data_IF_515491998003
#
_entry.id   IF_515491998003
#
_cell.length_a   1.000
_cell.length_b   1.000
_cell.length_c   1.000
_cell.angle_alpha   90.00
_cell.angle_beta   90.00
_cell.angle_gamma   90.00
#
_symmetry.space_group_name_H-M   'P 1'
#
loop_
_entity.id
_entity.type
_entity.pdbx_description
1 polymer ?
#
# COMPACT_ATOMS: atom_id res chain seq x y z
N UNK A 1 78.70 30.19 21.09
CA UNK A 1 78.07 31.05 20.37
C UNK A 1 76.95 30.50 19.20
N UNK A 2 75.81 31.16 18.71
CA UNK A 2 75.15 32.46 18.64
C UNK A 2 74.27 32.54 17.90
N UNK A 3 72.96 33.03 18.61
CA UNK A 3 71.89 33.42 18.43
C UNK A 3 71.56 33.80 16.54
N UNK A 4 70.94 32.88 15.38
CA UNK A 4 70.41 34.51 15.04
C UNK A 4 68.56 33.20 15.06
N UNK A 5 67.64 34.19 15.42
CA UNK A 5 66.06 34.02 14.66
C UNK A 5 65.48 35.10 13.51
N UNK A 6 64.85 34.93 12.70
CA UNK A 6 63.98 35.58 11.97
C UNK A 6 62.67 35.08 10.77
N UNK A 7 62.02 34.94 11.22
CA UNK A 7 60.40 35.17 11.43
C UNK A 7 59.86 35.34 9.73
N UNK A 8 58.63 34.90 9.27
CA UNK A 8 57.71 35.24 8.30
C UNK A 8 58.18 34.95 6.55
N UNK A 9 56.93 34.74 6.10
CA UNK A 9 55.79 34.72 5.77
C UNK A 9 54.99 33.54 5.31
N UNK A 10 53.57 33.95 4.74
CA UNK A 10 52.74 32.96 4.74
C UNK A 10 52.45 33.08 3.41
N UNK A 11 51.71 32.10 2.33
CA UNK A 11 50.69 32.43 1.55
C UNK A 11 50.29 30.48 1.64
N UNK A 12 48.69 30.67 1.62
CA UNK A 12 47.68 29.54 1.16
C UNK A 12 47.93 28.79 -0.40
N UNK A 13 46.78 28.00 -1.08
CA UNK A 13 46.65 27.62 -2.13
C UNK A 13 46.64 26.77 -2.82
N UNK A 14 46.95 25.52 -2.95
CA UNK A 14 45.49 25.64 -3.67
C UNK A 14 44.54 23.77 -3.60
N UNK A 15 43.28 23.79 -3.60
CA UNK A 15 42.70 22.66 -3.12
C UNK A 15 43.25 21.16 -4.48
N UNK A 16 43.14 19.92 -3.73
CA UNK A 16 42.99 18.99 -4.33
C UNK A 16 41.45 18.29 -3.62
N UNK A 17 40.90 18.12 -4.91
CA UNK A 17 38.99 18.17 -5.13
C UNK A 17 39.11 16.33 -5.40
N UNK A 18 39.10 15.47 -4.22
CA UNK A 18 38.88 14.46 -4.63
C UNK A 18 37.75 14.26 -3.90
N UNK A 19 36.35 13.89 -5.22
CA UNK A 19 35.31 13.29 -4.69
C UNK A 19 34.85 12.29 -4.33
N UNK A 20 35.05 11.95 -2.95
CA UNK A 20 34.13 10.41 -2.36
C UNK A 20 32.69 10.85 -2.59
N UNK A 21 32.60 10.22 -3.61
CA UNK A 21 30.76 9.90 -3.84
C UNK A 21 30.73 8.46 -3.41
N UNK A 22 30.40 8.77 -1.62
CA UNK A 22 29.86 7.55 -1.05
C UNK A 22 28.56 7.42 -1.28
N UNK A 23 27.93 7.22 -1.98
CA UNK A 23 26.41 6.58 -2.40
C UNK A 23 25.74 6.26 -1.05
N UNK A 24 25.44 7.85 -0.24
CA UNK A 24 24.22 7.23 0.63
C UNK A 24 23.14 6.21 0.08
N UNK A 25 23.15 5.21 -0.15
CA UNK A 25 21.61 4.88 0.25
C UNK A 25 20.51 5.51 0.77
N UNK A 26 20.41 5.94 -0.39
CA UNK A 26 19.02 6.49 0.28
C UNK A 26 17.64 5.53 0.74
N UNK A 27 17.37 5.24 1.44
CA UNK A 27 16.17 4.41 1.71
C UNK A 27 14.99 5.51 1.40
N UNK A 28 14.45 5.15 0.19
CA UNK A 28 13.39 5.73 -0.22
C UNK A 28 12.19 4.80 0.77
N UNK A 29 11.44 5.93 1.22
CA UNK A 29 9.73 5.81 1.88
C UNK A 29 9.28 4.88 0.41
N UNK A 30 9.01 3.44 0.66
CA UNK A 30 8.55 2.67 -0.34
C UNK A 30 6.90 2.76 -0.84
N UNK A 31 6.74 3.76 -1.46
CA UNK A 31 5.54 3.97 -2.00
C UNK A 31 4.80 2.72 -1.63
N UNK A 32 3.53 2.32 -0.90
CA UNK A 32 3.06 1.00 -0.86
C UNK A 32 1.97 1.20 -2.45
N UNK A 33 2.04 0.20 -3.19
CA UNK A 33 1.94 0.71 -4.92
C UNK A 33 1.43 -0.94 -4.90
N UNK A 34 -0.21 -0.06 -5.38
CA UNK A 34 -0.90 -1.70 -6.15
C UNK A 34 -0.87 -1.69 -7.39
N UNK A 35 -0.45 -2.62 -8.05
CA UNK A 35 -0.05 -3.13 -9.27
C UNK A 35 -1.69 -3.81 -9.35
N UNK A 36 -2.71 -3.57 -11.02
CA UNK A 36 -3.27 -4.31 -11.40
C UNK A 36 -2.96 -4.01 -13.08
N UNK A 37 -2.93 -5.00 -13.49
CA UNK A 37 -2.87 -5.06 -15.33
C UNK A 37 -4.29 -4.65 -15.94
N UNK A 38 -5.34 -5.20 -15.27
CA UNK A 38 -6.77 -5.22 -15.71
C UNK A 38 -7.35 -3.84 -15.51
N UNK A 39 -6.71 -2.97 -14.53
CA UNK A 39 -7.32 -1.53 -14.52
C UNK A 39 -5.95 -0.51 -14.18
N UNK A 40 -6.53 0.10 -15.67
CA UNK A 40 -5.38 1.58 -15.70
C UNK A 40 -5.72 2.29 -14.82
N UNK A 41 -4.39 3.19 -14.76
CA UNK A 41 -4.56 4.44 -13.46
C UNK A 41 -5.57 5.65 -13.72
N UNK A 42 -6.06 6.52 -12.79
CA UNK A 42 -7.13 6.32 -12.01
C UNK A 42 -7.18 8.41 -12.57
N UNK A 43 -8.51 8.13 -13.24
CA UNK A 43 -9.97 8.90 -12.54
C UNK A 43 -10.98 8.41 -13.40
N UNK A 44 -12.47 8.33 -12.76
CA UNK A 44 -13.40 8.45 -13.18
C UNK A 44 -13.83 9.90 -13.38
N UNK A 45 -13.40 11.06 -13.04
CA UNK A 45 -13.34 12.27 -13.57
C UNK A 45 -12.97 11.88 -15.22
N UNK A 46 -14.01 12.63 -16.15
CA UNK A 46 -14.26 12.38 -17.75
C UNK A 46 -13.05 13.17 -18.68
N UNK A 47 -11.93 13.02 -18.01
CA UNK A 47 -11.35 13.54 -18.76
C UNK A 47 -9.55 12.49 -18.87
N UNK A 48 -9.15 11.79 -17.98
CA UNK A 48 -8.47 11.12 -17.71
C UNK A 48 -8.37 9.17 -18.74
N UNK A 49 -7.83 8.67 -19.62
CA UNK A 49 -8.03 7.56 -20.28
C UNK A 49 -8.24 6.32 -19.17
N UNK A 50 -9.80 5.95 -19.37
CA UNK A 50 -10.84 5.38 -18.32
C UNK A 50 -10.07 3.52 -19.30
N UNK A 51 -9.57 2.58 -17.99
CA UNK A 51 -9.13 1.43 -18.50
C UNK A 51 -10.76 0.74 -18.40
N UNK A 52 -11.34 0.22 -19.27
CA UNK A 52 -12.95 -0.37 -19.14
C UNK A 52 -12.26 -1.93 -18.20
N UNK A 53 -13.06 -1.86 -17.48
CA UNK A 53 -13.35 -2.77 -16.69
C UNK A 53 -13.32 -4.41 -17.51
N UNK A 54 -13.13 -5.47 -17.56
CA UNK A 54 -13.42 -6.54 -18.58
C UNK A 54 -14.43 -7.40 -18.25
N UNK A 55 -15.65 -7.75 -19.12
CA UNK A 55 -16.28 -7.97 -18.82
C UNK A 55 -16.31 -9.23 -18.22
N UNK A 56 -15.24 -10.11 -17.89
CA UNK A 56 -15.19 -11.38 -16.99
C UNK A 56 -15.52 -11.11 -15.44
N UNK A 57 -15.50 -9.66 -15.05
CA UNK A 57 -15.64 -9.34 -13.48
C UNK A 57 -17.03 -8.93 -13.44
N UNK A 58 -18.37 -8.51 -14.34
CA UNK A 58 -19.41 -7.93 -14.16
C UNK A 58 -20.07 -9.24 -13.75
N UNK A 59 -21.11 -9.53 -13.01
CA UNK A 59 -21.96 -10.32 -12.10
C UNK A 59 -22.44 -11.79 -13.34
N UNK A 60 -22.47 -12.73 -12.46
CA UNK A 60 -23.45 -13.40 -13.28
C UNK A 60 -24.52 -13.52 -13.51
N UNK A 61 -25.34 -12.80 -13.12
CA UNK A 61 -26.90 -12.18 -12.91
C UNK A 61 -27.02 -11.76 -14.68
N UNK A 62 -25.89 -10.86 -15.01
CA UNK A 62 -25.93 -10.31 -15.99
C UNK A 62 -25.10 -11.37 -17.77
N UNK A 63 -24.48 -12.53 -17.36
CA UNK A 63 -24.16 -13.56 -18.09
C UNK A 63 -22.98 -13.19 -18.16
N UNK A 64 -21.84 -12.84 -16.99
CA UNK A 64 -20.58 -12.79 -16.88
C UNK A 64 -20.12 -13.94 -15.64
N UNK A 65 -18.59 -13.86 -15.38
CA UNK A 65 -18.22 -14.64 -14.86
C UNK A 65 -17.95 -14.47 -13.31
N UNK A 66 -18.53 -13.49 -13.17
CA UNK A 66 -18.20 -12.44 -11.23
C UNK A 66 -16.87 -12.95 -11.34
N UNK A 67 -15.42 -12.85 -12.02
CA UNK A 67 -14.50 -13.15 -11.51
C UNK A 67 -13.46 -12.15 -10.97
N UNK A 68 -13.03 -11.84 -9.41
CA UNK A 68 -12.42 -11.11 -8.26
C UNK A 68 -11.40 -10.78 -9.43
N UNK A 69 -11.11 -9.36 -9.75
CA UNK A 69 -10.06 -8.55 -10.27
C UNK A 69 -8.61 -9.19 -9.67
N UNK A 70 -7.59 -9.25 -10.62
CA UNK A 70 -6.46 -9.59 -10.03
C UNK A 70 -5.70 -8.36 -9.64
N UNK A 71 -5.39 -8.60 -8.14
CA UNK A 71 -4.72 -7.33 -7.71
C UNK A 71 -3.33 -7.84 -6.93
N UNK A 72 -2.24 -6.88 -7.49
CA UNK A 72 -0.99 -7.25 -6.50
C UNK A 72 -0.59 -5.70 -6.09
N UNK A 73 0.04 -6.11 -4.99
CA UNK A 73 0.96 -4.99 -4.14
C UNK A 73 2.02 -5.56 -3.34
N UNK A 74 2.76 -4.14 -3.26
CA UNK A 74 4.24 -4.52 -3.19
C UNK A 74 4.32 -3.47 -2.19
N UNK A 75 5.44 -3.18 -1.69
CA UNK A 75 6.50 -2.27 -0.60
C UNK A 75 5.77 -1.80 0.54
N UNK A 76 4.49 -2.99 0.89
CA UNK A 76 3.83 -2.36 2.44
C UNK A 76 4.59 -1.78 3.32
N UNK A 77 4.36 -0.65 3.97
CA UNK A 77 4.90 -0.39 5.17
C UNK A 77 5.37 -1.29 6.04
N UNK A 78 6.84 -1.38 7.23
CA UNK A 78 7.36 -1.94 7.70
C UNK A 78 6.14 -2.78 8.79
N UNK A 79 5.96 -2.38 9.53
CA UNK A 79 4.66 -2.39 10.68
C UNK A 79 3.66 -2.81 10.41
N UNK A 80 3.30 -3.15 9.07
CA UNK A 80 1.78 -4.03 8.75
C UNK A 80 1.89 -5.27 9.28
N UNK A 81 0.56 -5.56 9.80
CA UNK A 81 0.10 -7.10 10.27
C UNK A 81 -0.69 -7.63 9.47
N UNK A 82 -1.83 -6.98 9.12
CA UNK A 82 -2.80 -7.61 7.57
C UNK A 82 -3.09 -6.18 7.03
N UNK A 83 -3.55 -7.00 5.44
CA UNK A 83 -4.09 -6.17 4.55
C UNK A 83 -6.16 -6.39 4.58
N UNK A 84 -6.31 -5.26 4.02
CA UNK A 84 -8.14 -5.27 4.09
C UNK A 84 -8.05 -4.90 2.25
N UNK A 85 -9.14 -5.31 1.68
CA UNK A 85 -9.00 -5.38 0.39
C UNK A 85 -10.66 -4.47 -0.12
N UNK A 86 -11.30 -3.74 -0.65
CA UNK A 86 -13.00 -2.90 -0.58
C UNK A 86 -12.49 -2.82 -2.25
N UNK A 87 -13.19 -3.51 -3.11
CA UNK A 87 -14.48 -3.09 -4.39
C UNK A 87 -15.42 -2.50 -4.18
N UNK A 88 -15.92 -1.02 -4.72
CA UNK A 88 -17.28 -0.17 -4.77
C UNK A 88 -17.09 -0.31 -5.86
N UNK A 89 -18.25 0.26 -6.29
CA UNK A 89 -19.00 1.00 -7.01
C UNK A 89 -19.34 2.33 -6.66
N UNK A 90 -18.86 3.69 -7.04
CA UNK A 90 -18.79 4.85 -7.01
C UNK A 90 -19.76 5.94 -8.22
N UNK A 91 -20.25 4.79 -9.06
CA UNK A 91 -20.93 5.70 -9.92
C UNK A 91 -22.00 6.62 -9.89
N UNK A 92 -22.58 6.75 -8.50
CA UNK A 92 -23.63 7.63 -7.79
C UNK A 92 -22.64 8.35 -6.98
N UNK A 93 -23.32 9.77 -7.06
CA UNK A 93 -23.08 10.72 -5.48
C UNK A 93 -23.36 10.55 -4.51
N UNK A 94 -23.81 9.33 -3.92
CA UNK A 94 -24.45 8.52 -3.01
C UNK A 94 -23.15 7.69 -1.99
N UNK A 95 -23.44 6.85 -1.12
CA UNK A 95 -23.20 5.82 -0.66
C UNK A 95 -22.29 5.07 -1.58
N UNK A 96 -20.41 4.04 -1.56
CA UNK A 96 -19.96 3.69 -2.23
C UNK A 96 -20.61 2.24 -2.06
N UNK A 97 -21.19 1.70 -2.85
CA UNK A 97 -21.70 0.39 -3.29
C UNK A 97 -20.70 -0.96 -3.19
N UNK A 98 -20.98 -1.37 -2.10
CA UNK A 98 -19.52 -2.69 -1.42
C UNK A 98 -19.62 -3.43 -2.51
N UNK A 99 -19.05 -4.05 -3.62
CA UNK A 99 -19.21 -5.32 -4.38
C UNK A 99 -18.03 -6.51 -3.41
N UNK A 100 -17.20 -6.22 -3.01
CA UNK A 100 -16.05 -7.19 -2.25
C UNK A 100 -15.60 -6.25 -0.78
N UNK A 101 -16.10 -6.53 0.48
CA UNK A 101 -14.98 -6.51 1.56
C UNK A 101 -14.43 -7.69 2.32
N UNK A 102 -12.89 -7.66 2.42
CA UNK A 102 -11.92 -8.13 3.18
C UNK A 102 -11.21 -8.13 3.68
N UNK A 103 -10.78 -8.76 4.98
CA UNK A 103 -9.80 -8.14 5.82
C UNK A 103 -9.37 -9.02 6.62
N UNK A 104 -8.20 -9.12 7.22
CA UNK A 104 -7.18 -10.13 8.20
C UNK A 104 -6.57 -10.62 7.19
N UNK A 105 -6.16 -10.17 5.64
CA UNK A 105 -5.19 -10.51 5.07
C UNK A 105 -4.31 -11.32 5.36
N UNK A 106 -3.63 -12.17 5.35
CA UNK A 106 -2.44 -12.17 6.15
C UNK A 106 -1.03 -11.37 5.61
N UNK A 107 -0.22 -10.91 6.00
CA UNK A 107 1.31 -10.38 5.57
C UNK A 107 1.84 -10.90 4.78
N UNK A 108 1.85 -12.44 4.43
CA UNK A 108 2.23 -12.90 3.54
C UNK A 108 1.55 -13.16 2.00
N UNK A 109 0.54 -12.39 2.19
CA UNK A 109 -0.04 -12.44 0.69
C UNK A 109 -0.01 -11.50 0.00
N UNK A 110 0.20 -11.31 -0.99
CA UNK A 110 0.76 -9.89 -1.96
C UNK A 110 -0.28 -9.90 -3.17
N UNK A 111 -0.98 -10.30 -3.28
CA UNK A 111 -1.92 -10.40 -4.23
C UNK A 111 -3.04 -11.54 -3.83
N UNK A 112 -4.15 -11.06 -5.07
CA UNK A 112 -5.75 -11.60 -4.64
C UNK A 112 -6.01 -11.84 -6.49
N UNK A 113 -7.22 -12.62 -6.49
CA UNK A 113 -7.68 -12.87 -8.02
C UNK A 113 -8.60 -13.80 -8.25
N UNK A 114 -9.34 -14.27 -8.90
CA UNK A 114 -10.48 -15.05 -9.65
C UNK A 114 -10.16 -16.44 -8.92
N UNK A 115 -9.32 -17.18 -8.10
CA UNK A 115 -8.75 -18.11 -7.63
C UNK A 115 -8.42 -17.88 -5.98
N UNK A 116 -8.73 -17.53 -5.88
CA UNK A 116 -8.50 -17.06 -3.99
C UNK A 116 -10.00 -17.24 -3.09
N UNK A 117 -9.58 -18.15 -2.28
CA UNK A 117 -10.20 -18.84 -1.43
C UNK A 117 -9.80 -17.46 -0.16
N UNK A 118 -10.60 -16.93 0.07
CA UNK A 118 -10.11 -16.42 1.41
C UNK A 118 -10.18 -16.91 2.58
N UNK A 119 -10.91 -17.83 3.05
CA UNK A 119 -10.60 -18.28 3.99
C UNK A 119 -9.80 -19.54 3.83
N UNK A 120 -9.26 -20.20 3.02
CA UNK A 120 -8.34 -21.02 3.03
C UNK A 120 -6.78 -20.16 3.15
N UNK A 121 -7.13 -18.84 2.68
CA UNK A 121 -5.94 -18.14 3.17
C UNK A 121 -5.70 -16.83 4.81
N UNK A 122 -6.75 -17.50 5.52
CA UNK A 122 -6.76 -17.07 6.98
C UNK A 122 -7.63 -15.66 6.81
N UNK A 123 -8.42 -15.19 5.68
CA UNK A 123 -8.80 -13.80 5.30
C UNK A 123 -10.41 -14.29 5.81
N UNK A 124 -10.98 -13.30 6.56
CA UNK A 124 -12.22 -12.60 6.28
C UNK A 124 -13.09 -12.21 5.01
N UNK A 125 -13.92 -13.33 4.72
CA UNK A 125 -15.05 -12.60 3.78
C UNK A 125 -16.05 -11.74 4.74
N UNK A 126 -16.25 -10.44 4.47
CA UNK A 126 -17.82 -9.67 4.97
C UNK A 126 -18.88 -10.07 4.01
N UNK A 127 -19.94 -9.10 4.57
CA UNK A 127 -21.40 -9.23 3.69
C UNK A 127 -21.41 -8.13 3.01
N UNK A 128 -21.27 -8.39 1.78
CA UNK A 128 -21.37 -7.44 0.57
C UNK A 128 -22.84 -6.52 0.49
N UNK A 129 -22.96 -5.44 -0.26
CA UNK A 129 -24.00 -4.81 -0.20
C UNK A 129 -25.15 -5.34 -1.24
N UNK A 130 -24.95 -6.43 -1.83
CA UNK A 130 -25.55 -7.20 -2.46
C UNK A 130 -26.53 -8.50 -1.25
N UNK A 131 -26.09 -8.16 -0.14
CA UNK A 131 -26.08 -9.30 0.53
C UNK A 131 -25.37 -10.58 0.58
N UNK A 132 -24.66 -10.34 0.07
CA UNK A 132 -23.40 -12.06 -0.38
C UNK A 132 -22.17 -12.06 0.37
N UNK A 133 -21.67 -12.89 0.88
CA UNK A 133 -20.71 -13.18 1.19
C UNK A 133 -19.35 -13.27 -0.09
N UNK A 134 -18.30 -12.50 -0.30
CA UNK A 134 -17.45 -12.37 -1.14
C UNK A 134 -17.67 -11.38 -2.20
N UNK A 135 -17.35 -11.93 -3.52
CA UNK A 135 -17.09 -10.64 -4.41
C UNK A 135 -18.41 -10.68 -5.49
N UNK A 136 -19.46 -9.57 -5.16
CA UNK A 136 -20.44 -9.51 -6.60
C UNK A 136 -20.48 -8.34 -7.50
N UNK A 137 -19.83 -9.15 -8.65
CA UNK A 137 -19.74 -8.44 -9.73
C UNK A 137 -20.96 -7.51 -10.50
N UNK A 138 -20.51 -6.18 -11.00
CA UNK A 138 -21.90 -5.30 -11.34
C UNK A 138 -22.22 -5.45 -12.68
N UNK A 139 -24.01 -5.26 -12.83
CA UNK A 139 -23.92 -5.42 -13.69
C UNK A 139 -25.17 -4.23 -14.34
N UNK A 140 -23.69 -3.27 -14.75
CA UNK A 140 -24.56 -1.71 -15.45
C UNK A 140 -24.99 -1.49 -16.29
N UNK A 141 -26.53 -0.89 -15.82
CA UNK A 141 -27.08 -0.40 -17.80
C UNK A 141 -26.39 0.33 -18.07
N UNK A 142 -25.45 1.44 -17.34
CA UNK A 142 -24.85 2.54 -18.24
C UNK A 142 -22.80 2.18 -17.76
N UNK A 143 -22.15 3.26 -17.85
CA UNK A 143 -20.87 3.27 -17.27
C UNK A 143 -21.25 3.52 -15.68
N UNK A 144 -20.41 2.76 -15.24
CA UNK A 144 -20.11 2.44 -13.74
C UNK A 144 -18.54 2.60 -13.81
N UNK A 145 -18.17 3.45 -12.43
CA UNK A 145 -17.07 3.54 -11.76
C UNK A 145 -16.55 2.99 -10.61
N UNK A 146 -15.70 1.86 -10.86
CA UNK A 146 -15.69 0.76 -9.74
C UNK A 146 -13.94 1.84 -9.08
N UNK A 147 -13.56 1.81 -7.85
CA UNK A 147 -12.74 1.83 -6.87
C UNK A 147 -12.58 0.66 -6.35
N UNK A 148 -11.39 0.38 -6.11
CA UNK A 148 -10.74 -0.32 -5.61
C UNK A 148 -9.43 0.06 -4.47
N UNK A 149 -9.93 -0.67 -3.25
CA UNK A 149 -8.83 -0.01 -2.14
C UNK A 149 -8.25 -0.87 -1.54
N UNK A 150 -6.91 -1.31 -1.63
CA UNK A 150 -6.06 -1.88 -0.36
C UNK A 150 -5.78 -1.22 0.43
N UNK A 151 -5.48 -1.64 1.73
CA UNK A 151 -5.44 -0.85 2.88
C UNK A 151 -4.25 -2.10 3.63
N UNK A 152 -3.25 -1.59 3.87
CA UNK A 152 -2.19 -1.93 5.03
C UNK A 152 -2.28 -1.09 6.53
N UNK A 153 -2.67 -2.99 7.30
CA UNK A 153 -3.07 -2.41 9.11
C UNK A 153 -2.06 -2.95 9.49
N UNK A 154 -1.69 -1.98 10.60
CA UNK A 154 -0.92 -2.08 11.82
C UNK A 154 -1.06 -3.53 12.73
N UNK A 155 -2.82 -3.83 13.00
CA UNK A 155 -3.19 -4.95 13.63
C UNK A 155 -2.97 -6.25 12.74
N UNK A 156 -2.87 -7.48 13.13
CA UNK A 156 -3.20 -8.69 12.41
C UNK A 156 -4.36 -8.92 12.01
N UNK A 157 -5.50 -8.71 12.99
CA UNK A 157 -6.89 -9.15 13.02
C UNK A 157 -7.60 -7.72 13.22
N UNK A 158 -9.04 -7.28 12.73
CA UNK A 158 -9.59 -6.32 13.07
C UNK A 158 -10.51 -6.71 14.12
N UNK A 159 -11.01 -8.29 14.42
CA UNK A 159 -11.81 -8.77 15.50
C UNK A 159 -13.03 -8.50 15.32
N UNK A 160 -13.65 -8.20 13.48
CA UNK A 160 -15.16 -7.92 13.18
C UNK A 160 -15.56 -9.34 12.67
N UNK A 161 -16.72 -9.93 13.02
CA UNK A 161 -17.61 -11.01 12.56
C UNK A 161 -17.34 -10.90 10.85
N UNK A 162 -17.61 -12.40 10.56
CA UNK A 162 -17.69 -12.96 8.69
C UNK A 162 -19.19 -12.26 8.59
N UNK A 163 -20.11 -11.45 9.58
CA UNK A 163 -21.10 -11.11 8.88
C UNK A 163 -21.07 -9.72 8.77
N UNK A 164 -20.03 -9.06 9.39
CA UNK A 164 -20.01 -7.45 9.35
C UNK A 164 -20.12 -7.18 7.72
N UNK A 165 -20.65 -5.68 8.07
CA UNK A 165 -20.78 -5.38 6.25
C UNK A 165 -19.86 -4.06 6.12
N UNK A 166 -19.88 -3.39 4.93
CA UNK A 166 -19.24 -2.21 4.47
C UNK A 166 -18.62 -1.31 5.79
N UNK A 167 -19.84 -0.63 6.21
CA UNK A 167 -20.20 -0.10 6.91
C UNK A 167 -19.35 -0.05 8.44
N UNK A 168 -19.41 -1.29 8.95
CA UNK A 168 -18.60 -1.55 10.26
C UNK A 168 -17.15 -1.87 10.00
N UNK A 169 -16.44 -2.31 8.74
CA UNK A 169 -15.05 -2.58 8.09
C UNK A 169 -14.72 -0.84 8.37
N UNK A 170 -15.41 -0.14 7.28
CA UNK A 170 -15.05 1.30 7.10
C UNK A 170 -15.19 2.19 8.64
N UNK A 171 -16.19 1.62 9.33
CA UNK A 171 -16.19 2.80 11.13
C UNK A 171 -14.84 2.24 11.50
N UNK A 172 -14.66 0.74 11.69
CA UNK A 172 -12.89 0.67 12.07
C UNK A 172 -11.98 0.83 11.62
N UNK A 173 -11.48 1.03 9.76
CA UNK A 173 -10.67 1.63 9.19
C UNK A 173 -10.29 2.82 9.88
N UNK A 174 -11.49 3.83 9.71
CA UNK A 174 -11.54 5.12 10.55
C UNK A 174 -11.04 5.59 11.59
N UNK A 175 -11.72 4.44 12.52
CA UNK A 175 -10.97 4.97 13.85
C UNK A 175 -9.60 4.20 14.14
N UNK A 176 -9.23 3.60 13.08
CA UNK A 176 -7.66 2.82 12.84
C UNK A 176 -6.37 3.98 12.41
N UNK A 177 -7.10 4.86 11.53
CA UNK A 177 -6.45 6.12 10.91
C UNK A 177 -6.49 7.40 11.87
N UNK A 178 -7.17 7.31 12.73
CA UNK A 178 -7.50 8.39 14.03
C UNK A 178 -6.22 8.28 14.93
N UNK A 179 -6.44 6.70 15.50
CA UNK A 179 -5.31 6.35 16.49
C UNK A 179 -4.06 6.34 15.88
N UNK A 180 -3.77 5.97 14.35
CA UNK A 180 -2.64 5.63 13.66
C UNK A 180 -1.79 7.62 13.80
N UNK A 181 -2.61 8.27 13.42
CA UNK A 181 -2.01 9.91 13.76
C UNK A 181 -1.78 10.14 15.30
N UNK A 182 -2.10 9.38 16.06
CA UNK A 182 -2.07 9.78 17.59
C UNK A 182 -0.59 8.81 17.95
N UNK A 183 -0.16 7.54 17.62
CA UNK A 183 0.99 7.33 18.22
C UNK A 183 2.30 7.87 16.80
N UNK A 184 3.51 8.47 17.79
CA UNK A 184 4.68 8.72 16.85
C UNK A 184 5.04 7.36 16.10
N UNK A 185 5.36 8.31 14.71
CA UNK A 185 5.95 7.20 13.76
C UNK A 185 6.99 6.32 14.83
N UNK A 186 7.34 5.26 14.38
CA UNK A 186 8.56 4.62 15.51
C UNK A 186 9.89 5.63 14.85
N UNK A 187 10.71 6.47 15.53
CA UNK A 187 11.44 7.10 14.95
C UNK A 187 13.04 5.62 14.78
N UNK A 188 13.12 5.57 14.31
CA UNK A 188 14.55 4.72 14.13
C UNK A 188 15.46 4.65 14.79
N UNK A 189 15.67 3.80 15.64
CA UNK A 189 16.31 3.92 16.94
C UNK A 189 18.02 4.12 16.66
N UNK A 190 18.10 5.07 16.87
CA UNK A 190 19.68 5.10 16.23
C UNK A 190 20.72 3.89 17.89
N UNK A 191 20.46 3.21 17.07
CA UNK A 191 21.14 1.35 18.50
C UNK A 191 22.08 0.37 17.43
N UNK A 192 22.48 1.12 16.23
CA UNK A 192 23.52 0.56 15.91
C UNK A 192 25.04 1.13 16.62
N UNK A 193 25.12 0.18 17.70
CA UNK A 193 26.57 0.04 18.30
C UNK A 193 27.60 0.39 17.05
N UNK A 194 28.17 1.48 17.65
CA UNK A 194 29.45 1.38 16.51
C UNK A 194 30.35 0.47 16.83
N UNK A 195 30.26 -0.56 15.77
CA UNK A 195 31.42 -2.05 15.71
C UNK A 195 32.56 -1.47 14.52
N UNK A 196 33.23 -1.00 14.61
CA UNK A 196 34.16 -0.03 14.07
C UNK A 196 34.80 -1.50 13.36
N UNK A 197 34.87 -1.94 12.95
CA UNK A 197 35.58 -3.08 11.64
C UNK A 197 35.18 -3.16 10.32
N UNK A 198 36.37 -2.12 9.63
CA UNK A 198 37.59 -2.13 8.71
C UNK A 198 37.00 -2.97 7.65
N UNK A 199 36.57 -2.40 6.08
CA UNK A 199 36.52 -2.82 4.79
C UNK A 199 37.58 -2.47 3.99
N UNK A 200 38.90 -3.16 3.67
CA UNK A 200 40.00 -3.31 2.93
C UNK A 200 39.43 -3.38 1.45
N UNK A 201 39.28 -2.76 0.71
CA UNK A 201 39.04 -2.60 -0.58
C UNK A 201 40.11 -3.22 -1.23
N UNK A 202 40.28 -4.26 -2.24
CA UNK A 202 41.45 -4.60 -3.30
C UNK A 202 40.96 -3.88 -4.82
#
# INVERSE_FOLDING_TARGET
MGFSMRRRWAASATLSFCVLLKCATCQTESDFRIENPGFGVSSCDDTSSMALLPDKHFGSNCGDKNEIPQLTWNDAPFDTGSFAVIVTDTSSNKMPFANLIVWDIPLSVTSIGPQTNFSTIGAVSGTNDTGNIGYSGLCPEKQACVKVSVYALRPSSLGLASSATYTELHKKLLKLSEDGGKHPRPTPTRSAKKIKTDCRAR
#
